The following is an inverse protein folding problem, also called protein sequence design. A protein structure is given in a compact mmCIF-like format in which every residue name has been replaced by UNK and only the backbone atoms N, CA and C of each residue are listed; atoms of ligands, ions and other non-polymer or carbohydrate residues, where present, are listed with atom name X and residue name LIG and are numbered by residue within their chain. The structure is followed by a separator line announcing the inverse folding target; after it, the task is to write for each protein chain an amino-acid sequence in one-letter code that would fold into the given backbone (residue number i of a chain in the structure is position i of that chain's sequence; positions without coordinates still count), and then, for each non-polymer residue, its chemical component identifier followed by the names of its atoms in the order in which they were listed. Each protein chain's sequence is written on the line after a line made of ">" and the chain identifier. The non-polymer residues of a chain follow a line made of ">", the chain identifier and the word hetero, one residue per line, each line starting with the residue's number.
data_IF_922272878265
#
_entry.id   IF_922272878265
#
_cell.length_a   1.000
_cell.length_b   1.000
_cell.length_c   1.000
_cell.angle_alpha   90.00
_cell.angle_beta   90.00
_cell.angle_gamma   90.00
#
_symmetry.space_group_name_H-M   'P 1'
#
loop_
_entity.id
_entity.type
_entity.pdbx_description
1 polymer ?
#
# COMPACT_ATOMS: atom_id res chain seq x y z
N UNK A 1 -40.41 35.42 10.55
CA UNK A 1 -39.45 34.62 12.15
C UNK A 1 -38.22 33.58 11.49
N UNK A 2 -37.75 33.65 10.50
CA UNK A 2 -36.76 32.71 10.22
C UNK A 2 -35.20 33.71 10.80
N UNK A 3 -35.60 34.88 10.90
CA UNK A 3 -33.93 35.28 11.12
C UNK A 3 -33.71 35.69 12.82
N UNK A 4 -34.80 35.32 13.42
CA UNK A 4 -34.85 35.71 15.19
C UNK A 4 -34.01 34.12 15.76
N UNK A 5 -34.42 33.25 15.13
CA UNK A 5 -33.23 32.09 15.73
C UNK A 5 -32.02 31.82 15.28
N UNK A 6 -31.24 32.78 14.43
CA UNK A 6 -29.90 32.88 13.69
C UNK A 6 -29.17 33.59 14.42
N UNK A 7 -29.69 34.47 15.59
CA UNK A 7 -28.89 35.22 16.02
C UNK A 7 -28.78 34.64 18.10
N UNK A 8 -28.43 33.10 18.04
CA UNK A 8 -27.70 32.58 19.27
C UNK A 8 -26.61 32.69 19.00
N UNK A 9 -26.19 33.46 20.47
CA UNK A 9 -24.45 33.78 20.46
C UNK A 9 -23.23 32.37 20.30
N UNK A 10 -24.10 30.99 20.25
CA UNK A 10 -23.35 30.34 19.97
C UNK A 10 -22.63 29.57 18.46
N UNK A 11 -23.18 30.04 17.32
CA UNK A 11 -22.98 30.09 16.03
C UNK A 11 -22.20 30.84 15.51
N UNK A 12 -20.99 30.68 15.24
CA UNK A 12 -20.27 32.14 14.51
C UNK A 12 -20.33 31.10 12.79
N UNK A 13 -20.03 32.10 12.50
CA UNK A 13 -20.20 31.93 10.33
C UNK A 13 -19.02 30.47 10.41
N UNK A 14 -18.20 31.02 10.46
CA UNK A 14 -17.37 29.87 10.37
C UNK A 14 -17.76 28.24 11.15
N UNK A 15 -18.54 28.01 12.25
CA UNK A 15 -18.96 26.63 12.32
C UNK A 15 -20.29 26.53 11.55
N UNK A 16 -20.77 27.62 11.34
CA UNK A 16 -22.21 27.12 10.36
C UNK A 16 -22.03 26.93 8.76
N UNK A 17 -20.87 27.56 8.25
CA UNK A 17 -20.43 26.81 6.99
C UNK A 17 -19.69 26.12 7.14
N UNK A 18 -18.84 25.38 8.03
CA UNK A 18 -17.92 24.34 8.35
C UNK A 18 -19.42 23.35 8.55
N UNK A 19 -20.28 23.64 9.15
CA UNK A 19 -21.29 22.40 9.16
C UNK A 19 -22.25 21.95 7.83
N UNK A 20 -22.45 23.01 7.02
CA UNK A 20 -22.88 23.19 5.58
C UNK A 20 -21.53 22.62 4.91
N UNK A 21 -20.82 23.16 4.59
CA UNK A 21 -19.83 22.16 3.86
C UNK A 21 -19.48 20.60 4.16
N UNK A 22 -19.15 20.18 5.84
CA UNK A 22 -19.30 18.92 5.99
C UNK A 22 -20.80 18.14 5.41
N UNK A 23 -22.20 18.56 5.22
CA UNK A 23 -23.32 18.08 4.94
C UNK A 23 -23.72 18.25 3.65
N UNK A 24 -23.09 18.94 2.38
CA UNK A 24 -23.51 19.41 0.96
C UNK A 24 -22.20 18.95 0.38
N UNK A 25 -20.89 19.19 0.89
CA UNK A 25 -19.59 18.76 -0.11
C UNK A 25 -19.44 16.81 -0.42
N UNK A 26 -20.38 16.91 -2.01
CA UNK A 26 -20.91 15.60 -2.71
C UNK A 26 -19.89 15.13 -3.47
N UNK A 27 -18.94 15.97 -3.77
CA UNK A 27 -17.23 15.82 -4.39
C UNK A 27 -16.35 14.86 -3.28
N UNK A 28 -15.92 15.50 -2.17
CA UNK A 28 -15.31 14.58 -1.61
C UNK A 28 -15.56 13.44 -1.69
N UNK A 29 -16.72 13.28 -1.01
CA UNK A 29 -17.47 11.76 -0.62
C UNK A 29 -17.53 11.18 -1.56
N UNK A 30 -17.65 11.51 -3.14
CA UNK A 30 -17.57 10.54 -4.45
C UNK A 30 -16.08 10.49 -4.34
N UNK A 31 -14.74 11.17 -4.16
CA UNK A 31 -13.37 10.49 -4.57
C UNK A 31 -13.45 10.00 -3.47
N UNK A 32 -13.60 9.63 -2.19
CA UNK A 32 -13.11 9.24 -0.93
C UNK A 32 -13.86 7.48 -1.32
N UNK A 33 -15.22 7.79 -1.70
CA UNK A 33 -15.41 6.12 -2.39
C UNK A 33 -14.75 5.93 -3.76
N UNK A 34 -13.94 6.72 -4.60
CA UNK A 34 -12.74 6.38 -5.69
C UNK A 34 -11.81 5.86 -5.19
N UNK A 35 -10.85 6.59 -4.28
CA UNK A 35 -9.88 6.20 -4.12
C UNK A 35 -9.82 4.93 -2.95
N UNK A 36 -11.21 4.25 -2.49
CA UNK A 36 -10.91 3.49 -1.72
C UNK A 36 -11.13 1.94 -2.54
N UNK A 37 -12.05 2.18 -3.72
CA UNK A 37 -12.33 1.32 -4.91
C UNK A 37 -10.90 1.33 -4.51
N UNK A 38 -9.99 2.06 -5.65
CA UNK A 38 -9.09 2.12 -6.35
C UNK A 38 -8.29 1.19 -5.37
N UNK A 39 -7.71 1.50 -4.11
CA UNK A 39 -7.42 0.81 -2.86
C UNK A 39 -7.47 -0.48 -3.15
N UNK A 40 -8.60 -0.91 -2.61
CA UNK A 40 -8.64 -2.18 -2.34
C UNK A 40 -9.01 -3.03 -3.92
N UNK A 41 -9.08 -2.78 -5.15
CA UNK A 41 -9.08 -3.20 -6.73
C UNK A 41 -7.10 -3.25 -6.92
N UNK A 42 -6.81 -2.64 -6.19
CA UNK A 42 -5.34 -2.85 -6.61
C UNK A 42 -4.54 -4.10 -6.64
N UNK A 43 -3.88 -4.78 -7.59
CA UNK A 43 -3.27 -5.72 -7.75
C UNK A 43 -1.73 -5.19 -8.13
N UNK A 44 -1.09 -6.10 -7.86
CA UNK A 44 0.70 -5.68 -8.43
C UNK A 44 1.18 -6.56 -9.52
N UNK A 45 1.55 -5.91 -10.74
CA UNK A 45 2.23 -6.56 -11.28
C UNK A 45 3.37 -6.85 -12.35
N UNK A 46 3.58 -7.99 -12.82
CA UNK A 46 4.66 -8.36 -12.86
C UNK A 46 6.03 -7.36 -13.50
N UNK A 47 5.57 -6.56 -14.42
CA UNK A 47 6.24 -5.65 -15.38
C UNK A 47 6.67 -4.73 -14.82
N UNK A 48 6.41 -4.33 -13.32
CA UNK A 48 7.11 -2.98 -12.66
C UNK A 48 7.70 -4.06 -11.09
N UNK A 49 8.43 -2.76 -10.73
CA UNK A 49 9.26 -3.41 -9.51
C UNK A 49 7.86 -3.39 -8.44
N UNK A 50 7.89 -3.98 -7.06
CA UNK A 50 7.23 -3.80 -6.14
C UNK A 50 7.52 -2.72 -5.17
N UNK A 51 8.79 -1.93 -5.61
CA UNK A 51 8.51 -0.98 -4.63
C UNK A 51 7.70 -0.10 -5.36
N UNK A 52 8.23 0.02 -6.83
CA UNK A 52 7.49 1.09 -7.53
C UNK A 52 5.70 0.82 -6.84
N UNK A 53 5.01 0.19 -7.54
CA UNK A 53 4.05 -0.18 -6.88
C UNK A 53 3.79 -0.20 -5.60
N UNK A 54 4.25 -0.08 -4.65
CA UNK A 54 4.31 -0.27 -2.90
C UNK A 54 4.10 1.63 -3.18
N UNK A 55 4.50 2.31 -3.73
CA UNK A 55 4.73 4.06 -3.38
C UNK A 55 3.38 4.13 -4.07
N UNK A 56 2.93 3.58 -5.82
CA UNK A 56 1.62 3.25 -5.70
C UNK A 56 0.68 3.34 -4.77
N UNK A 57 0.52 2.47 -4.36
CA UNK A 57 -0.68 2.35 -3.19
C UNK A 57 -0.27 3.18 -2.18
N UNK A 58 0.71 3.76 -1.36
CA UNK A 58 1.28 4.92 -0.24
C UNK A 58 0.38 6.25 -1.09
N UNK A 59 0.64 6.11 -2.38
CA UNK A 59 -0.23 7.41 -2.65
C UNK A 59 -1.41 6.83 -2.51
N UNK A 60 -2.19 6.03 -2.64
CA UNK A 60 -3.64 6.21 -2.62
C UNK A 60 -4.37 6.15 -1.35
N UNK A 61 -3.29 5.82 -0.41
CA UNK A 61 -3.33 5.82 0.98
C UNK A 61 -3.29 7.63 1.70
N UNK A 62 -2.12 8.10 0.87
CA UNK A 62 -2.43 9.89 1.08
C UNK A 62 -3.65 10.53 0.60
N UNK A 63 -4.28 10.02 -0.40
CA UNK A 63 -5.21 10.16 -1.19
C UNK A 63 -6.58 10.47 -0.16
N UNK A 64 -6.42 9.07 0.21
CA UNK A 64 -7.52 8.82 1.23
C UNK A 64 -7.45 9.64 2.94
N UNK A 65 -5.95 9.62 3.16
CA UNK A 65 -6.20 10.58 4.52
C UNK A 65 -6.43 12.42 3.79
N UNK A 66 -5.99 12.45 2.47
CA UNK A 66 -6.94 13.84 2.35
C UNK A 66 -8.34 14.05 2.26
N UNK A 67 -8.88 12.53 1.97
CA UNK A 67 -10.82 12.87 2.50
C UNK A 67 -11.13 12.32 3.65
N UNK A 68 -9.68 12.46 4.66
CA UNK A 68 -10.53 12.28 5.74
C UNK A 68 -10.23 10.27 6.40
N UNK A 69 -9.91 10.40 5.53
CA UNK A 69 -9.92 8.41 5.86
C UNK A 69 -9.11 7.88 5.97
N UNK A 70 -8.40 7.69 6.94
CA UNK A 70 -6.74 7.38 7.51
C UNK A 70 -6.97 6.09 7.83
N UNK A 71 -5.67 5.50 7.25
CA UNK A 71 -5.92 4.27 7.71
C UNK A 71 -4.67 3.66 8.78
N UNK A 72 -5.11 2.77 9.95
CA UNK A 72 -4.05 2.13 10.20
C UNK A 72 -2.88 1.91 9.77
N UNK A 73 -1.92 2.64 10.28
CA UNK A 73 -0.43 2.04 9.82
C UNK A 73 -0.21 0.61 9.55
N UNK A 74 -0.57 -0.16 10.50
CA UNK A 74 -0.43 -1.55 10.35
C UNK A 74 -1.30 -2.37 9.33
N UNK A 75 -2.70 -1.54 9.18
CA UNK A 75 -3.57 -2.11 8.03
C UNK A 75 -3.06 -1.93 6.83
N UNK A 76 -2.53 -0.61 6.65
CA UNK A 76 -1.81 -0.53 5.42
C UNK A 76 -0.29 -1.43 5.30
N UNK A 77 0.50 -1.49 6.09
CA UNK A 77 1.31 -2.26 6.05
C UNK A 77 0.82 -3.66 5.60
N UNK A 78 -0.03 -4.60 6.40
CA UNK A 78 -0.46 -6.01 5.89
C UNK A 78 -0.98 -5.38 4.84
N UNK A 79 -1.85 -4.72 3.93
CA UNK A 79 -3.04 -4.76 2.88
C UNK A 79 -1.58 -4.76 1.91
N UNK A 80 -0.72 -4.07 1.71
CA UNK A 80 0.79 -4.04 1.06
C UNK A 80 1.05 -5.19 0.81
N UNK A 81 1.54 -6.10 2.12
CA UNK A 81 1.99 -7.45 2.32
C UNK A 81 0.89 -8.63 1.08
N UNK A 82 -0.49 -8.42 1.49
CA UNK A 82 -1.45 -8.87 0.90
C UNK A 82 -1.50 -8.68 -0.65
N UNK A 83 -1.38 -7.88 -1.65
CA UNK A 83 -0.73 -7.15 -2.74
C UNK A 83 0.12 -8.21 -3.22
N UNK A 84 1.39 -8.74 -2.68
CA UNK A 84 2.15 -8.93 -3.10
C UNK A 84 2.05 -9.98 -4.42
N UNK A 85 2.93 -10.56 -5.63
CA UNK A 85 2.85 -11.60 -6.39
C UNK A 85 2.82 -12.61 -5.89
N UNK A 86 2.60 -13.94 -6.28
CA UNK A 86 3.05 -14.62 -6.36
C UNK A 86 4.13 -15.39 -6.36
N UNK A 87 5.24 -14.58 -6.89
CA UNK A 87 6.65 -15.01 -6.82
C UNK A 87 7.18 -14.24 -5.42
N UNK A 88 6.48 -13.86 -4.82
CA UNK A 88 6.80 -13.13 -3.93
C UNK A 88 6.49 -13.71 -2.17
N UNK A 89 5.92 -14.77 -2.60
CA UNK A 89 5.03 -15.45 -1.24
C UNK A 89 5.30 -15.67 0.03
N UNK A 90 7.16 -16.29 -0.28
CA UNK A 90 7.40 -16.73 0.84
C UNK A 90 8.37 -15.32 1.79
N UNK A 91 8.61 -14.30 1.29
CA UNK A 91 9.09 -13.28 1.87
C UNK A 91 7.32 -12.52 2.58
N UNK A 92 6.32 -12.67 1.84
CA UNK A 92 4.90 -12.16 2.10
C UNK A 92 4.71 -13.23 3.54
N UNK A 93 5.16 -13.73 3.52
CA UNK A 93 4.33 -15.16 4.46
C UNK A 93 5.57 -14.71 5.79
N UNK A 94 6.53 -14.78 5.70
CA UNK A 94 8.32 -14.17 6.85
C UNK A 94 7.84 -12.93 7.17
N UNK A 95 6.60 -12.08 6.35
CA UNK A 95 6.50 -10.55 7.16
C UNK A 95 5.30 -10.67 7.77
N UNK A 96 4.63 -11.75 7.58
CA UNK A 96 2.83 -11.79 8.17
C UNK A 96 3.17 -12.51 9.84
N UNK A 97 4.43 -13.55 9.97
CA UNK A 97 4.81 -14.00 10.52
C UNK A 97 5.75 -13.46 11.72
N UNK A 98 6.70 -12.59 11.22
CA UNK A 98 7.63 -11.55 11.78
C UNK A 98 6.73 -11.02 13.26
N UNK A 99 7.57 -11.48 14.16
CA UNK A 99 7.41 -10.59 15.81
C UNK A 99 8.33 -9.40 16.17
N UNK A 100 7.40 -8.65 16.55
CA UNK A 100 7.49 -7.44 16.48
C UNK A 100 6.19 -6.30 15.94
N UNK A 101 6.88 -4.84 16.19
CA UNK A 101 6.25 -3.94 15.25
C UNK A 101 7.07 -4.03 13.94
N UNK A 102 6.50 -3.58 12.71
CA UNK A 102 6.85 -4.00 11.56
C UNK A 102 5.96 -2.26 10.81
N UNK A 103 6.98 -1.24 10.55
CA UNK A 103 6.69 -0.07 10.22
C UNK A 103 6.80 -0.27 9.10
N UNK A 104 6.18 0.89 8.28
CA UNK A 104 5.98 1.38 6.82
C UNK A 104 7.32 1.80 6.56
N UNK A 105 8.21 1.89 6.97
CA UNK A 105 9.53 2.51 6.16
C UNK A 105 10.18 1.09 6.48
N UNK A 106 10.42 -0.13 7.57
CA UNK A 106 10.91 -1.22 7.49
C UNK A 106 10.24 -2.17 6.40
N UNK A 107 9.51 -1.57 5.84
CA UNK A 107 8.53 -3.07 4.89
C UNK A 107 9.72 -2.21 3.67
N UNK A 108 9.37 -0.81 3.36
CA UNK A 108 9.99 -0.23 2.20
C UNK A 108 11.57 -0.87 2.22
N UNK A 109 12.48 -1.27 3.02
CA UNK A 109 13.85 -1.57 2.96
C UNK A 109 13.48 -3.09 2.84
N UNK A 110 13.16 -3.72 3.52
CA UNK A 110 12.80 -4.85 3.04
C UNK A 110 12.06 -5.23 2.16
N UNK A 111 11.43 -4.61 1.35
CA UNK A 111 11.09 -5.10 0.03
C UNK A 111 12.35 -4.70 -1.19
N UNK A 112 13.14 -3.64 -0.86
CA UNK A 112 13.98 -3.39 -1.74
C UNK A 112 15.31 -4.18 -1.51
N UNK A 113 15.62 -4.99 -0.40
CA UNK A 113 16.56 -5.79 -0.18
C UNK A 113 16.07 -7.34 -0.82
N UNK A 114 15.13 -7.69 -0.56
CA UNK A 114 14.04 -8.39 -1.32
C UNK A 114 14.59 -8.52 -3.08
N UNK A 115 14.29 -7.57 -3.66
CA UNK A 115 13.85 -7.41 -4.61
C UNK A 115 15.03 -7.20 -5.56
N UNK A 116 16.16 -6.56 -5.05
CA UNK A 116 17.78 -6.70 -5.38
C UNK A 116 18.17 -8.10 -4.92
N UNK A 117 17.90 -9.39 -3.75
CA UNK A 117 18.18 -10.50 -3.70
C UNK A 117 17.97 -11.33 -5.25
N UNK A 118 16.21 -11.01 -5.42
CA UNK A 118 15.22 -11.84 -6.61
C UNK A 118 16.27 -11.56 -7.54
N UNK A 119 16.90 -10.32 -8.29
CA UNK A 119 17.60 -9.76 -9.37
C UNK A 119 18.40 -10.28 -9.80
N UNK A 120 19.17 -10.73 -8.58
CA UNK A 120 20.91 -11.51 -8.66
C UNK A 120 20.25 -12.71 -9.04
N UNK A 121 19.19 -13.56 -8.71
CA UNK A 121 19.15 -14.86 -8.56
C UNK A 121 18.27 -14.95 -9.65
N UNK A 122 17.44 -14.31 -10.58
CA UNK A 122 17.20 -14.51 -12.11
C UNK A 122 17.94 -14.11 -13.15
N UNK A 123 19.53 -13.75 -12.27
CA UNK A 123 19.99 -13.40 -13.78
C UNK A 123 20.99 -14.63 -13.67
N UNK A 124 21.59 -15.44 -12.71
CA UNK A 124 22.19 -16.29 -13.03
C UNK A 124 21.51 -17.65 -14.02
N UNK A 125 21.89 -17.90 -15.38
CA UNK A 125 21.87 -19.10 -16.45
C UNK A 125 22.08 -20.52 -15.30
N UNK A 126 21.14 -20.96 -15.37
CA UNK A 126 21.72 -22.85 -14.76
C UNK A 126 23.16 -23.15 -16.31
N UNK A 127 23.92 -22.97 -15.73
CA UNK A 127 24.63 -23.61 -16.69
C UNK A 127 25.66 -23.94 -16.59
N UNK A 128 26.06 -24.97 -15.00
CA UNK A 128 27.15 -26.06 -14.73
C UNK A 128 26.81 -27.27 -14.50
N UNK A 129 26.46 -28.10 -15.45
CA UNK A 129 26.16 -29.46 -15.26
C UNK A 129 27.73 -30.03 -15.36
N UNK A 130 28.06 -30.26 -14.12
CA UNK A 130 29.61 -31.17 -13.98
C UNK A 130 29.45 -32.30 -15.31
N UNK A 131 30.48 -32.45 -16.27
CA UNK A 131 30.48 -33.28 -16.92
C UNK A 131 31.29 -34.65 -16.01
N UNK A 132 30.59 -35.39 -15.29
CA UNK A 132 31.43 -36.85 -14.96
C UNK A 132 32.27 -37.33 -16.58
N UNK A 133 33.59 -37.28 -16.44
CA UNK A 133 34.61 -38.42 -17.14
C UNK A 133 34.61 -39.61 -16.57
N UNK A 134 33.72 -40.69 -16.67
CA UNK A 134 34.26 -41.89 -16.62
C UNK A 134 35.64 -42.51 -17.31
N UNK A 135 36.65 -42.29 -16.39
CA UNK A 135 37.62 -42.97 -16.75
C UNK A 135 37.17 -44.65 -16.55
N UNK A 136 37.23 -45.69 -17.92
CA UNK A 136 37.38 -46.87 -18.09
C UNK A 136 38.69 -47.04 -17.95
N UNK A 137 39.31 -47.80 -17.42
CA UNK A 137 40.77 -48.58 -17.10
C UNK A 137 40.27 -49.82 -18.04
N UNK A 138 41.01 -49.96 -18.95
CA UNK A 138 42.20 -51.13 -18.79
C UNK A 138 43.07 -50.56 -19.68
#
# INVERSE_FOLDING_TARGET
>A
MLFDVYYSDSYTATSLWDELDRKYNSKEQGLEKYFVFKFMQYQMVEDKSVAEQTHEIINLEHALTDTEMKLPEKFLVMSIVDKFLKFWKNFGMTLKHQKGRLSLDDLMIAISIEEEHINQTHKMPIEHQPRANLIVGK
#
